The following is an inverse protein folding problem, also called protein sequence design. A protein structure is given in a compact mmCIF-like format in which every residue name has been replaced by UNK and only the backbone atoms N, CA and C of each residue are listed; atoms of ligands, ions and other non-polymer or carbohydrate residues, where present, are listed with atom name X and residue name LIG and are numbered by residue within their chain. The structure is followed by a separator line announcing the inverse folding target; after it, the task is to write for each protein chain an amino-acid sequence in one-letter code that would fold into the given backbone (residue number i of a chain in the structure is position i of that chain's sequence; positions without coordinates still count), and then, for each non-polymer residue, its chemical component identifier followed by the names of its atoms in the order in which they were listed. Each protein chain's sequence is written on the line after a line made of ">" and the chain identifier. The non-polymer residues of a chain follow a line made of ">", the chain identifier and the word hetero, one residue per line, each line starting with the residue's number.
data_IF_862280752976
#
_entry.id   IF_862280752976
#
_cell.length_a   1.000
_cell.length_b   1.000
_cell.length_c   1.000
_cell.angle_alpha   90.00
_cell.angle_beta   90.00
_cell.angle_gamma   90.00
#
_symmetry.space_group_name_H-M   'P 1'
#
loop_
_entity.id
_entity.type
_entity.pdbx_description
1 polymer ?
#
# COMPACT_ATOMS: atom_id res chain seq x y z
N UNK A 1 -111.74 56.80 -76.08
CA UNK A 1 -111.15 57.54 -76.98
C UNK A 1 -110.10 58.45 -76.32
N UNK A 2 -108.63 58.35 -76.38
CA UNK A 2 -107.87 58.60 -75.78
C UNK A 2 -107.36 60.42 -75.27
N UNK A 3 -107.55 60.69 -74.33
CA UNK A 3 -107.30 62.12 -73.65
C UNK A 3 -105.95 62.82 -73.86
N UNK A 4 -105.39 62.17 -74.38
CA UNK A 4 -103.64 62.54 -75.39
C UNK A 4 -103.72 63.14 -76.57
N UNK A 5 -102.74 63.67 -76.98
CA UNK A 5 -102.23 64.45 -78.50
C UNK A 5 -101.42 63.43 -79.21
N UNK A 6 -101.02 62.49 -78.78
CA UNK A 6 -100.02 61.57 -78.98
C UNK A 6 -100.23 60.04 -78.62
N UNK A 7 -99.69 59.11 -79.29
CA UNK A 7 -99.62 57.73 -78.33
C UNK A 7 -98.32 57.44 -79.06
N UNK A 8 -97.34 56.61 -77.91
CA UNK A 8 -96.44 56.61 -77.87
C UNK A 8 -96.61 54.71 -78.00
N UNK A 9 -95.98 53.91 -79.14
CA UNK A 9 -95.59 52.50 -79.42
C UNK A 9 -94.60 51.87 -78.21
N UNK A 10 -94.88 51.01 -77.18
CA UNK A 10 -93.83 50.65 -76.50
C UNK A 10 -92.59 50.05 -77.33
N UNK A 11 -93.09 49.29 -78.44
CA UNK A 11 -91.61 48.69 -79.43
C UNK A 11 -90.73 49.81 -79.89
N UNK A 12 -91.45 51.50 -79.91
CA UNK A 12 -90.12 52.50 -80.36
C UNK A 12 -90.45 53.23 -79.59
N UNK A 13 -90.81 53.32 -78.22
CA UNK A 13 -90.55 54.31 -77.08
C UNK A 13 -88.95 54.22 -76.88
N UNK A 14 -88.33 53.40 -76.84
CA UNK A 14 -86.49 53.54 -76.69
C UNK A 14 -85.70 54.26 -77.46
N UNK A 15 -86.19 54.12 -78.65
CA UNK A 15 -85.83 54.80 -80.21
C UNK A 15 -86.42 55.76 -80.05
N UNK A 16 -87.30 56.55 -79.61
CA UNK A 16 -88.24 57.73 -79.51
C UNK A 16 -86.93 58.39 -78.49
N UNK A 17 -87.01 58.11 -77.63
CA UNK A 17 -86.33 59.00 -76.12
C UNK A 17 -84.40 58.72 -76.41
N UNK A 18 -84.22 57.76 -77.27
CA UNK A 18 -82.29 58.09 -77.97
C UNK A 18 -82.24 59.23 -78.71
N UNK A 19 -83.08 59.06 -79.26
CA UNK A 19 -82.47 60.32 -80.70
C UNK A 19 -83.16 61.44 -80.28
N UNK A 20 -82.50 62.72 -79.92
CA UNK A 20 -83.37 64.09 -79.94
C UNK A 20 -84.26 64.50 -81.14
N UNK A 21 -83.81 64.46 -82.39
CA UNK A 21 -84.46 64.62 -83.14
C UNK A 21 -86.12 64.26 -83.45
N UNK A 22 -85.47 62.86 -82.88
CA UNK A 22 -87.11 62.69 -82.65
C UNK A 22 -88.32 62.78 -82.07
N UNK A 23 -87.49 63.29 -80.47
CA UNK A 23 -88.30 64.07 -79.25
C UNK A 23 -88.16 65.69 -79.94
N UNK A 24 -87.67 66.09 -80.84
CA UNK A 24 -87.88 67.29 -81.27
C UNK A 24 -89.27 67.53 -82.47
N UNK A 25 -89.28 66.42 -83.32
CA UNK A 25 -90.15 66.60 -83.82
C UNK A 25 -91.35 65.85 -83.54
N UNK A 26 -91.57 64.89 -82.43
CA UNK A 26 -92.53 64.76 -81.53
C UNK A 26 -93.54 66.01 -81.22
N UNK A 27 -92.15 66.65 -80.38
CA UNK A 27 -92.59 67.87 -79.74
C UNK A 27 -93.45 69.04 -80.30
N UNK A 28 -92.92 69.36 -82.17
CA UNK A 28 -93.08 69.85 -83.16
C UNK A 28 -94.97 69.38 -83.27
N UNK A 29 -94.92 68.15 -83.47
CA UNK A 29 -96.15 67.29 -83.78
C UNK A 29 -97.52 67.82 -82.93
N UNK A 30 -96.84 67.35 -81.50
CA UNK A 30 -97.56 67.94 -80.55
C UNK A 30 -98.30 69.40 -80.99
N UNK A 31 -97.28 70.37 -80.58
CA UNK A 31 -97.90 71.87 -80.73
C UNK A 31 -98.43 71.91 -82.23
N UNK A 32 -98.36 71.10 -82.86
CA UNK A 32 -99.07 71.44 -84.49
C UNK A 32 -100.40 70.93 -84.05
N UNK A 33 -100.84 69.48 -83.58
CA UNK A 33 -102.39 69.75 -83.28
C UNK A 33 -102.61 70.55 -82.02
N UNK A 34 -101.83 71.25 -81.18
CA UNK A 34 -102.63 71.98 -80.22
C UNK A 34 -103.19 73.22 -81.02
N UNK A 35 -102.17 73.37 -81.65
CA UNK A 35 -103.01 74.73 -82.70
C UNK A 35 -103.76 74.69 -83.46
N UNK A 36 -103.78 73.89 -84.22
CA UNK A 36 -105.16 73.36 -85.08
C UNK A 36 -106.47 73.37 -84.17
N UNK A 37 -106.10 72.81 -83.07
CA UNK A 37 -107.28 72.56 -81.86
C UNK A 37 -107.52 73.77 -81.81
N UNK A 38 -106.68 74.66 -81.43
CA UNK A 38 -106.81 76.14 -80.84
C UNK A 38 -107.46 77.20 -81.65
N UNK A 39 -107.22 76.76 -82.59
CA UNK A 39 -107.67 77.84 -84.40
C UNK A 39 -109.25 77.33 -84.48
N UNK A 40 -109.72 76.30 -84.04
CA UNK A 40 -111.50 76.13 -84.08
C UNK A 40 -111.93 76.19 -83.09
N UNK A 41 -111.32 76.75 -81.75
CA UNK A 41 -111.98 77.64 -80.87
C UNK A 41 -112.14 78.69 -80.59
N UNK A 42 -113.39 79.36 -80.63
CA UNK A 42 -114.20 80.67 -80.55
C UNK A 42 -113.21 81.58 -79.49
N UNK A 43 -112.56 82.76 -79.68
CA UNK A 43 -111.67 83.16 -79.00
C UNK A 43 -112.25 84.55 -77.95
N UNK A 44 -113.76 84.62 -78.33
CA UNK A 44 -114.54 85.26 -77.39
C UNK A 44 -114.46 84.95 -75.83
N UNK A 45 -113.99 85.06 -75.41
CA UNK A 45 -113.13 85.18 -73.34
C UNK A 45 -114.66 85.77 -72.95
N UNK A 46 -115.23 86.46 -73.40
CA UNK A 46 -116.55 86.78 -72.77
C UNK A 46 -117.43 85.47 -72.11
N UNK A 47 -117.91 84.84 -73.52
CA UNK A 47 -118.41 83.30 -73.03
C UNK A 47 -117.62 82.35 -72.00
N UNK A 48 -118.23 81.84 -71.14
CA UNK A 48 -117.55 80.71 -70.46
C UNK A 48 -117.69 79.60 -71.11
N UNK A 49 -118.19 78.98 -71.98
CA UNK A 49 -117.91 77.47 -72.39
C UNK A 49 -116.88 77.72 -73.52
N UNK A 50 -116.08 78.97 -73.96
CA UNK A 50 -114.95 79.36 -74.73
C UNK A 50 -113.99 79.25 -73.48
N UNK A 51 -113.88 79.87 -72.62
CA UNK A 51 -113.04 79.64 -71.36
C UNK A 51 -112.70 78.24 -71.48
N UNK A 52 -113.96 77.02 -70.75
CA UNK A 52 -113.80 76.12 -70.56
C UNK A 52 -113.22 75.28 -71.44
N UNK A 53 -113.29 75.61 -72.91
CA UNK A 53 -112.59 74.75 -73.91
C UNK A 53 -111.38 74.99 -73.94
N UNK A 54 -110.71 75.98 -74.00
CA UNK A 54 -109.27 76.42 -73.42
C UNK A 54 -108.71 75.58 -72.73
N UNK A 55 -109.54 75.33 -71.42
CA UNK A 55 -108.56 75.10 -70.64
C UNK A 55 -108.63 73.39 -70.45
N UNK A 56 -109.60 72.96 -70.75
CA UNK A 56 -109.44 71.42 -71.37
C UNK A 56 -108.70 71.26 -72.41
N UNK A 57 -108.09 72.15 -73.74
CA UNK A 57 -107.38 71.74 -74.24
C UNK A 57 -105.84 72.16 -73.78
N UNK A 58 -105.86 72.74 -72.77
CA UNK A 58 -104.61 72.67 -71.40
C UNK A 58 -104.16 71.85 -70.97
N UNK A 59 -105.38 70.90 -70.37
CA UNK A 59 -105.51 70.42 -69.78
C UNK A 59 -104.88 68.64 -70.64
N UNK A 60 -105.52 68.67 -71.79
CA UNK A 60 -105.24 67.58 -73.03
C UNK A 60 -103.87 67.56 -73.28
N UNK A 61 -103.40 68.72 -73.43
CA UNK A 61 -101.50 69.12 -72.93
C UNK A 61 -100.75 68.22 -71.63
N UNK A 62 -101.43 68.60 -70.91
CA UNK A 62 -100.94 68.55 -69.77
C UNK A 62 -100.93 67.03 -69.61
N UNK A 63 -101.84 66.19 -69.82
CA UNK A 63 -102.07 64.59 -69.40
C UNK A 63 -101.17 64.22 -70.60
N UNK A 64 -100.98 64.20 -71.69
CA UNK A 64 -100.61 63.77 -73.13
C UNK A 64 -98.61 64.09 -72.17
N UNK A 65 -97.96 65.51 -71.40
CA UNK A 65 -96.57 65.52 -70.99
C UNK A 65 -96.59 64.52 -69.83
N UNK A 66 -97.50 64.28 -69.12
CA UNK A 66 -97.67 63.06 -67.80
C UNK A 66 -97.29 61.64 -68.62
N UNK A 67 -98.51 61.63 -69.28
CA UNK A 67 -98.33 60.12 -69.99
C UNK A 67 -96.94 59.48 -71.05
N UNK A 68 -96.33 60.91 -71.74
CA UNK A 68 -94.62 60.88 -72.35
C UNK A 68 -93.89 60.26 -70.99
N UNK A 69 -93.56 61.13 -70.04
CA UNK A 69 -93.12 60.98 -68.62
C UNK A 69 -92.95 59.30 -68.48
N UNK A 70 -94.07 59.13 -67.97
CA UNK A 70 -94.44 57.53 -67.81
C UNK A 70 -94.17 56.83 -68.69
N UNK A 71 -94.38 57.19 -70.23
CA UNK A 71 -93.70 55.62 -71.27
C UNK A 71 -92.08 55.89 -70.90
N UNK A 72 -91.34 56.82 -70.63
CA UNK A 72 -90.10 57.05 -70.97
C UNK A 72 -89.40 56.59 -69.38
N UNK A 73 -90.15 56.82 -68.57
CA UNK A 73 -90.15 55.64 -67.20
C UNK A 73 -89.71 53.98 -67.41
N UNK A 74 -90.87 53.73 -68.31
CA UNK A 74 -90.99 52.18 -68.47
C UNK A 74 -90.21 52.10 -69.11
N UNK A 75 -89.53 52.50 -70.24
CA UNK A 75 -88.01 52.14 -70.99
C UNK A 75 -87.09 52.06 -70.08
N UNK A 76 -86.55 53.13 -69.21
CA UNK A 76 -85.73 53.18 -68.14
C UNK A 76 -85.76 51.59 -67.34
N UNK A 77 -86.93 51.53 -66.78
CA UNK A 77 -87.10 50.46 -65.89
C UNK A 77 -86.83 49.08 -66.77
N UNK A 78 -87.15 48.74 -67.72
CA UNK A 78 -86.74 47.90 -68.62
C UNK A 78 -85.49 47.66 -68.84
N UNK A 79 -84.76 48.86 -69.36
CA UNK A 79 -83.34 48.84 -69.34
C UNK A 79 -82.38 48.67 -68.02
N UNK A 80 -82.89 48.90 -67.22
CA UNK A 80 -82.09 48.75 -65.63
C UNK A 80 -82.47 47.06 -65.18
N UNK A 81 -83.49 46.88 -65.64
CA UNK A 81 -83.93 45.15 -65.47
C UNK A 81 -82.39 44.07 -66.04
N UNK A 82 -82.22 44.45 -67.75
CA UNK A 82 -80.97 44.12 -68.49
C UNK A 82 -79.50 43.71 -67.56
N UNK A 83 -79.15 44.65 -67.51
CA UNK A 83 -77.97 44.20 -66.40
C UNK A 83 -78.13 43.74 -65.17
N UNK A 84 -79.01 44.06 -64.59
CA UNK A 84 -78.91 42.97 -63.39
C UNK A 84 -79.18 41.17 -63.78
N UNK A 85 -80.38 41.37 -64.95
CA UNK A 85 -80.02 39.81 -65.35
C UNK A 85 -78.91 39.26 -65.71
N UNK A 86 -78.13 39.95 -66.54
CA UNK A 86 -76.71 39.90 -66.97
C UNK A 86 -75.83 39.58 -65.34
N UNK A 87 -75.88 40.32 -64.39
CA UNK A 87 -74.96 40.46 -63.25
C UNK A 87 -75.39 39.15 -62.66
N UNK A 88 -76.72 38.81 -62.67
CA UNK A 88 -77.20 37.10 -62.08
C UNK A 88 -76.50 36.02 -62.81
N UNK A 89 -76.47 36.29 -64.24
CA UNK A 89 -76.26 34.66 -65.05
C UNK A 89 -74.88 35.00 -64.81
N UNK A 90 -74.12 36.14 -65.01
CA UNK A 90 -72.68 36.19 -64.96
C UNK A 90 -71.99 35.47 -63.43
N UNK A 91 -73.03 35.79 -62.11
CA UNK A 91 -72.58 34.92 -60.74
C UNK A 91 -72.67 33.12 -60.97
N UNK A 92 -74.09 33.32 -61.61
CA UNK A 92 -74.18 31.32 -62.11
C UNK A 92 -72.98 31.19 -62.75
N UNK A 93 -72.90 31.69 -64.43
CA UNK A 93 -71.92 31.08 -64.35
C UNK A 93 -70.53 30.77 -63.59
N UNK A 94 -70.08 31.73 -63.12
CA UNK A 94 -68.80 31.90 -62.53
C UNK A 94 -68.62 30.60 -61.08
N UNK A 95 -70.09 30.61 -59.94
CA UNK A 95 -70.13 29.66 -59.09
C UNK A 95 -70.27 28.26 -59.53
N UNK A 96 -70.66 28.16 -60.79
CA UNK A 96 -71.43 26.50 -61.88
C UNK A 96 -69.58 26.27 -61.88
N UNK A 97 -69.21 26.93 -62.43
CA UNK A 97 -67.42 27.04 -63.46
C UNK A 97 -66.24 26.55 -62.67
N UNK A 98 -66.33 27.09 -61.30
CA UNK A 98 -65.62 27.59 -60.20
C UNK A 98 -65.69 25.87 -59.18
N UNK A 99 -67.12 25.67 -59.13
CA UNK A 99 -67.26 24.37 -58.57
C UNK A 99 -66.76 23.01 -59.36
N UNK A 100 -67.33 23.29 -60.92
CA UNK A 100 -66.95 22.21 -61.85
C UNK A 100 -65.22 22.09 -61.69
N UNK A 101 -64.44 22.85 -61.59
CA UNK A 101 -63.14 23.47 -61.78
C UNK A 101 -62.59 22.15 -60.55
N UNK A 102 -63.07 22.67 -59.35
CA UNK A 102 -62.82 21.40 -58.10
C UNK A 102 -63.39 20.29 -58.29
N UNK A 103 -64.10 19.93 -58.61
CA UNK A 103 -64.64 18.37 -58.93
C UNK A 103 -63.87 17.56 -59.40
N UNK A 104 -63.07 18.37 -60.68
CA UNK A 104 -62.78 17.64 -61.61
C UNK A 104 -61.09 17.41 -61.15
N UNK A 105 -60.99 18.51 -60.45
CA UNK A 105 -59.49 19.00 -59.73
C UNK A 105 -59.38 17.60 -58.57
N UNK A 106 -60.58 17.48 -57.68
CA UNK A 106 -60.61 16.34 -56.77
C UNK A 106 -59.46 15.17 -56.58
N UNK A 107 -59.83 14.42 -57.71
CA UNK A 107 -59.59 13.11 -57.79
C UNK A 107 -58.28 13.36 -58.22
N UNK A 108 -57.22 14.21 -58.58
CA UNK A 108 -55.95 14.68 -58.90
C UNK A 108 -55.25 14.83 -57.69
N UNK A 109 -55.76 15.44 -57.01
CA UNK A 109 -55.73 16.31 -55.62
C UNK A 109 -55.24 14.59 -54.26
N UNK A 110 -56.52 14.16 -54.52
CA UNK A 110 -56.94 12.87 -53.82
C UNK A 110 -55.38 11.93 -54.01
N UNK A 111 -55.48 11.59 -55.32
CA UNK A 111 -54.29 10.87 -56.31
C UNK A 111 -52.87 11.21 -55.34
N UNK A 112 -52.60 12.48 -55.27
CA UNK A 112 -51.27 13.40 -55.25
C UNK A 112 -51.15 12.89 -53.33
N UNK A 113 -52.15 13.22 -52.57
CA UNK A 113 -52.19 12.94 -51.24
C UNK A 113 -51.97 11.90 -50.87
N UNK A 114 -52.15 10.89 -51.36
CA UNK A 114 -52.40 8.99 -51.65
C UNK A 114 -50.85 9.13 -51.94
N UNK A 115 -50.48 9.45 -52.68
CA UNK A 115 -48.79 9.42 -52.83
C UNK A 115 -47.81 9.54 -52.02
N UNK A 116 -47.95 10.88 -51.55
CA UNK A 116 -47.25 11.04 -50.75
C UNK A 116 -47.36 10.83 -49.43
N UNK A 117 -48.47 10.10 -49.12
CA UNK A 117 -48.69 9.56 -47.90
C UNK A 117 -47.98 8.23 -47.88
N UNK A 118 -48.26 7.63 -49.51
CA UNK A 118 -47.36 5.88 -49.56
C UNK A 118 -45.38 6.42 -49.21
N UNK A 119 -44.69 7.46 -50.00
CA UNK A 119 -43.63 7.81 -50.02
C UNK A 119 -43.27 8.28 -48.62
N UNK A 120 -43.86 8.49 -47.56
CA UNK A 120 -43.83 8.62 -46.43
C UNK A 120 -43.70 7.69 -45.24
N UNK A 121 -44.99 6.63 -45.86
CA UNK A 121 -44.86 5.44 -44.62
C UNK A 121 -43.81 3.99 -45.44
N UNK A 122 -43.61 4.88 -46.99
CA UNK A 122 -42.16 3.86 -47.00
C UNK A 122 -40.63 4.51 -46.69
N UNK A 123 -40.63 5.53 -46.57
CA UNK A 123 -39.37 6.28 -45.80
C UNK A 123 -39.36 5.81 -44.38
N UNK A 124 -40.80 5.94 -43.94
CA UNK A 124 -40.69 5.55 -42.07
C UNK A 124 -40.48 4.15 -42.09
N UNK A 125 -40.48 3.09 -42.86
CA UNK A 125 -40.08 1.23 -43.25
C UNK A 125 -39.21 1.29 -43.27
N UNK A 126 -38.09 2.48 -44.26
CA UNK A 126 -36.87 2.18 -44.03
C UNK A 126 -35.90 2.49 -42.80
N UNK A 127 -36.54 3.53 -42.32
CA UNK A 127 -36.17 4.22 -41.16
C UNK A 127 -36.11 2.86 -39.76
N UNK A 128 -37.19 2.61 -40.23
CA UNK A 128 -37.57 1.39 -38.82
C UNK A 128 -36.35 0.06 -39.37
N UNK A 129 -36.08 -0.43 -40.11
CA UNK A 129 -35.57 -1.12 -40.79
C UNK A 129 -34.12 -1.07 -40.04
N UNK A 130 -33.77 0.41 -40.40
CA UNK A 130 -32.00 0.68 -40.31
C UNK A 130 -31.53 0.70 -38.74
N UNK A 131 -32.99 1.64 -37.67
CA UNK A 131 -33.11 1.38 -37.05
C UNK A 131 -33.28 0.09 -36.11
N UNK A 132 -34.03 -0.83 -36.56
CA UNK A 132 -33.80 -2.15 -35.94
C UNK A 132 -32.41 -2.90 -36.32
N UNK A 133 -31.72 -2.67 -37.38
CA UNK A 133 -30.31 -3.46 -37.59
C UNK A 133 -29.39 -2.51 -36.59
N UNK A 134 -29.52 -1.44 -36.22
CA UNK A 134 -28.65 -0.95 -35.27
C UNK A 134 -29.07 -1.18 -33.89
N UNK A 135 -30.30 -1.16 -33.72
CA UNK A 135 -30.62 -2.45 -32.18
C UNK A 135 -30.12 -3.70 -32.22
N UNK A 136 -30.19 -4.20 -33.36
CA UNK A 136 -29.48 -5.67 -32.51
C UNK A 136 -28.20 -5.45 -32.51
N UNK A 137 -26.95 -4.55 -33.76
CA UNK A 137 -25.61 -4.20 -33.48
C UNK A 137 -25.43 -4.01 -32.07
N UNK A 138 -26.48 -2.95 -31.62
CA UNK A 138 -26.23 -2.49 -29.76
C UNK A 138 -26.59 -3.68 -29.18
N UNK A 139 -26.83 -4.72 -29.31
CA UNK A 139 -27.35 -6.07 -28.21
C UNK A 139 -26.33 -6.71 -28.57
N UNK A 140 -25.78 -6.91 -29.80
CA UNK A 140 -24.55 -7.68 -29.56
C UNK A 140 -22.98 -7.44 -29.00
N UNK A 141 -23.04 -5.98 -29.13
CA UNK A 141 -21.98 -5.44 -28.92
C UNK A 141 -21.95 -5.44 -26.94
N UNK A 142 -23.53 -5.49 -26.56
CA UNK A 142 -23.58 -5.35 -25.09
C UNK A 142 -23.25 -6.75 -24.56
N UNK A 143 -23.82 -7.82 -25.45
CA UNK A 143 -23.28 -8.91 -24.93
C UNK A 143 -22.21 -9.64 -24.62
N UNK A 144 -21.40 -8.93 -25.91
CA UNK A 144 -19.64 -9.16 -26.64
C UNK A 144 -18.88 -8.22 -24.66
N UNK A 145 -19.69 -7.42 -24.59
CA UNK A 145 -18.90 -6.42 -23.18
C UNK A 145 -19.38 -7.29 -22.12
N UNK A 146 -20.42 -7.86 -21.77
CA UNK A 146 -20.48 -8.31 -20.43
C UNK A 146 -19.82 -9.74 -20.63
N UNK A 147 -19.58 -10.33 -22.16
CA UNK A 147 -19.18 -11.58 -21.91
C UNK A 147 -17.50 -11.64 -21.64
N UNK A 148 -16.86 -10.33 -21.71
CA UNK A 148 -15.66 -9.98 -21.55
C UNK A 148 -15.38 -9.06 -20.15
N UNK A 149 -16.29 -8.36 -19.59
CA UNK A 149 -16.74 -8.32 -18.02
C UNK A 149 -16.56 -9.48 -17.05
N UNK A 150 -16.91 -10.61 -17.56
CA UNK A 150 -17.14 -11.91 -17.02
C UNK A 150 -15.48 -12.42 -17.29
N UNK A 151 -15.00 -12.48 -18.51
CA UNK A 151 -13.88 -13.16 -18.64
C UNK A 151 -12.93 -12.49 -17.74
N UNK A 152 -12.54 -11.11 -17.62
CA UNK A 152 -11.98 -10.58 -16.34
C UNK A 152 -12.36 -10.55 -14.96
N UNK A 153 -13.35 -11.13 -14.69
CA UNK A 153 -13.57 -11.16 -13.31
C UNK A 153 -13.32 -12.84 -12.89
N UNK A 154 -13.51 -13.98 -14.17
CA UNK A 154 -12.91 -14.86 -13.81
C UNK A 154 -10.97 -15.23 -14.12
N UNK A 155 -10.78 -14.40 -14.69
CA UNK A 155 -9.16 -14.10 -14.85
C UNK A 155 -8.41 -12.58 -13.22
N UNK A 156 -9.21 -12.12 -12.83
CA UNK A 156 -8.48 -11.69 -11.41
C UNK A 156 -9.04 -12.69 -10.50
N UNK A 157 -9.98 -13.87 -10.23
CA UNK A 157 -10.38 -14.58 -9.55
C UNK A 157 -9.26 -15.57 -9.21
N UNK A 158 -8.67 -16.04 -10.40
CA UNK A 158 -7.57 -16.82 -10.61
C UNK A 158 -6.50 -16.60 -10.32
N UNK A 159 -6.18 -15.36 -10.76
CA UNK A 159 -4.56 -14.54 -10.28
C UNK A 159 -4.89 -14.75 -8.54
N UNK A 160 -5.68 -13.80 -7.98
CA UNK A 160 -5.97 -13.96 -6.26
C UNK A 160 -5.80 -15.68 -6.03
N UNK A 161 -6.78 -16.38 -6.53
CA UNK A 161 -5.88 -17.97 -6.19
C UNK A 161 -4.86 -18.29 -6.70
N UNK A 162 -4.09 -17.93 -7.45
CA UNK A 162 -3.00 -18.28 -7.68
C UNK A 162 -1.77 -17.64 -6.60
N UNK A 163 -1.98 -16.41 -6.39
CA UNK A 163 -1.49 -15.62 -5.52
C UNK A 163 -1.66 -16.28 -4.05
N UNK A 164 -2.67 -16.38 -3.63
CA UNK A 164 -2.99 -17.24 -2.27
C UNK A 164 -2.07 -18.69 -2.25
N UNK A 165 -2.19 -19.48 -3.06
CA UNK A 165 -1.63 -20.47 -3.53
C UNK A 165 -0.56 -20.42 -3.37
N UNK A 166 0.37 -19.19 -4.09
CA UNK A 166 1.96 -18.77 -3.71
C UNK A 166 2.15 -18.38 -3.02
N UNK A 167 1.71 -17.76 -2.11
CA UNK A 167 1.67 -17.16 -0.39
C UNK A 167 1.44 -18.09 -0.06
N UNK A 168 0.84 -18.92 0.45
CA UNK A 168 0.56 -20.12 1.15
C UNK A 168 1.74 -21.34 1.16
N UNK A 169 2.11 -21.18 -0.25
CA UNK A 169 3.69 -22.24 -0.37
C UNK A 169 4.34 -21.73 0.08
N UNK A 170 5.41 -20.08 -0.21
CA UNK A 170 6.19 -19.45 0.44
C UNK A 170 6.06 -19.38 1.71
N UNK A 171 5.30 -19.03 2.72
CA UNK A 171 4.96 -19.29 4.06
C UNK A 171 4.98 -21.03 4.43
N UNK A 172 4.42 -22.09 3.92
CA UNK A 172 5.07 -23.01 4.10
C UNK A 172 6.45 -23.11 4.11
N UNK A 173 7.24 -23.08 3.18
CA UNK A 173 8.29 -23.20 2.59
C UNK A 173 9.85 -22.36 3.90
N UNK A 174 8.79 -21.43 4.07
CA UNK A 174 9.43 -20.12 5.19
C UNK A 174 9.12 -21.10 6.62
N UNK A 175 8.06 -21.35 7.20
CA UNK A 175 8.14 -22.29 8.04
C UNK A 175 8.85 -23.83 8.11
N UNK A 176 8.85 -24.11 7.33
CA UNK A 176 9.73 -25.48 7.22
C UNK A 176 11.26 -25.11 7.19
N UNK A 177 11.81 -24.19 6.70
CA UNK A 177 13.31 -23.64 6.93
C UNK A 177 13.83 -23.26 8.33
N UNK A 178 12.65 -22.48 8.77
CA UNK A 178 12.75 -21.96 10.05
C UNK A 178 12.59 -23.02 11.26
N UNK A 179 11.79 -24.38 10.75
CA UNK A 179 12.02 -25.35 11.67
C UNK A 179 13.56 -26.07 11.36
N UNK A 180 13.92 -26.29 10.57
CA UNK A 180 15.10 -26.96 9.68
C UNK A 180 16.63 -26.33 10.32
N UNK A 181 16.35 -24.94 10.53
CA UNK A 181 17.40 -24.00 11.36
C UNK A 181 16.96 -23.89 12.66
N UNK A 182 16.08 -24.36 13.54
CA UNK A 182 16.14 -24.33 15.08
C UNK A 182 16.27 -25.59 14.85
N UNK A 183 16.13 -26.74 14.38
CA UNK A 183 16.42 -28.26 14.64
C UNK A 183 18.37 -28.02 14.48
N UNK A 184 18.99 -27.62 13.42
CA UNK A 184 20.16 -27.57 13.29
C UNK A 184 20.97 -27.08 14.68
N UNK A 185 19.96 -25.53 14.99
CA UNK A 185 20.51 -24.53 16.25
C UNK A 185 20.72 -25.58 17.39
N UNK A 186 19.32 -26.37 17.39
CA UNK A 186 19.16 -27.42 18.89
C UNK A 186 19.97 -28.28 18.39
N UNK A 187 21.04 -29.02 17.56
CA UNK A 187 21.46 -29.97 17.47
C UNK A 187 23.15 -28.88 17.94
N UNK A 188 23.81 -27.76 17.06
CA UNK A 188 24.62 -27.32 17.62
C UNK A 188 24.50 -27.03 18.80
N UNK A 189 23.64 -26.08 19.24
CA UNK A 189 23.77 -26.10 21.27
C UNK A 189 23.90 -27.44 21.86
N UNK A 190 23.22 -28.70 21.71
CA UNK A 190 23.32 -29.98 22.30
C UNK A 190 24.60 -30.53 22.46
N UNK A 191 25.58 -30.42 20.51
CA UNK A 191 26.57 -30.63 20.54
C UNK A 191 27.61 -29.53 21.91
N UNK A 192 27.58 -28.26 21.37
CA UNK A 192 28.31 -27.34 22.20
C UNK A 192 28.02 -27.80 23.61
N UNK A 193 26.88 -27.99 24.24
CA UNK A 193 27.01 -28.26 25.80
C UNK A 193 27.23 -29.77 26.10
N UNK A 194 27.38 -30.68 25.08
CA UNK A 194 28.27 -32.04 25.46
C UNK A 194 29.66 -31.92 25.27
N UNK A 195 30.22 -31.09 24.45
CA UNK A 195 31.68 -30.61 24.50
C UNK A 195 31.83 -29.75 25.71
N UNK A 196 31.09 -29.10 26.23
CA UNK A 196 31.45 -28.31 27.31
C UNK A 196 31.49 -29.32 28.96
N UNK A 197 30.79 -30.33 28.23
CA UNK A 197 30.61 -30.80 29.82
C UNK A 197 31.71 -31.99 29.62
N UNK A 198 32.51 -32.56 28.62
CA UNK A 198 33.23 -33.55 28.24
C UNK A 198 34.43 -33.15 28.87
N UNK A 199 35.14 -31.45 28.45
CA UNK A 199 35.88 -30.22 28.62
C UNK A 199 36.17 -30.29 30.05
N UNK A 200 34.75 -29.67 30.94
CA UNK A 200 34.54 -29.81 31.98
C UNK A 200 34.87 -30.89 32.76
N UNK A 201 34.64 -32.18 32.57
CA UNK A 201 35.04 -33.55 32.80
C UNK A 201 36.38 -33.98 33.10
N UNK A 202 36.91 -33.36 31.78
CA UNK A 202 38.98 -33.64 31.50
C UNK A 202 39.48 -32.24 32.43
N UNK A 203 39.23 -31.38 32.76
CA UNK A 203 39.47 -30.20 33.33
C UNK A 203 39.24 -30.75 34.52
N UNK A 204 38.56 -31.33 35.39
CA UNK A 204 38.24 -31.98 36.84
C UNK A 204 38.96 -33.26 37.34
N UNK A 205 39.39 -33.96 35.80
CA UNK A 205 39.96 -35.04 35.81
C UNK A 205 41.25 -34.82 36.07
N UNK A 206 41.87 -33.93 35.23
CA UNK A 206 43.13 -33.15 35.12
C UNK A 206 43.16 -32.77 36.47
N UNK A 207 42.43 -31.63 37.62
CA UNK A 207 43.13 -31.07 38.36
C UNK A 207 42.34 -32.77 39.73
N UNK A 208 42.06 -33.17 39.67
CA UNK A 208 42.30 -34.22 40.39
C UNK A 208 43.23 -35.04 40.30
N UNK A 209 43.98 -35.08 39.15
CA UNK A 209 45.25 -35.74 39.03
C UNK A 209 46.48 -35.12 39.27
N UNK A 210 45.98 -33.36 39.36
CA UNK A 210 47.42 -32.56 39.30
C UNK A 210 47.45 -32.31 41.28
N UNK A 211 46.18 -32.49 42.06
CA UNK A 211 46.08 -32.69 42.69
C UNK A 211 46.99 -33.93 44.02
N UNK A 212 46.13 -35.10 43.19
CA UNK A 212 47.03 -36.22 43.51
C UNK A 212 48.73 -36.37 43.12
N UNK A 213 49.08 -35.66 42.37
CA UNK A 213 50.74 -35.38 42.23
C UNK A 213 51.22 -34.73 43.15
N UNK A 214 50.63 -33.65 43.36
CA UNK A 214 51.16 -32.88 44.49
C UNK A 214 50.98 -33.09 45.82
N UNK A 215 49.58 -33.50 45.87
CA UNK A 215 49.48 -34.77 47.25
C UNK A 215 51.25 -36.02 47.42
N UNK A 216 51.09 -36.60 46.46
CA UNK A 216 52.58 -37.30 46.18
C UNK A 216 54.15 -36.87 46.83
N UNK A 217 53.72 -35.87 45.89
CA UNK A 217 55.11 -35.10 45.69
C UNK A 217 55.32 -34.24 47.30
N UNK A 218 54.04 -34.15 47.94
CA UNK A 218 54.38 -33.40 49.47
C UNK A 218 54.71 -34.56 50.29
N UNK A 219 53.68 -35.93 50.19
CA UNK A 219 54.49 -37.37 50.76
C UNK A 219 55.40 -38.26 50.75
N UNK A 220 56.21 -37.35 49.23
CA UNK A 220 57.80 -38.15 49.20
C UNK A 220 58.43 -36.79 49.77
N UNK A 221 58.29 -35.48 49.48
CA UNK A 221 58.79 -34.38 50.66
C UNK A 221 59.10 -34.82 51.67
N UNK A 222 58.15 -34.87 52.63
CA UNK A 222 57.49 -35.21 53.88
C UNK A 222 58.18 -36.73 54.18
N UNK A 223 58.66 -37.40 53.84
CA UNK A 223 59.04 -38.99 54.03
C UNK A 223 60.28 -38.15 53.68
N UNK A 224 61.18 -38.35 52.35
CA UNK A 224 62.47 -37.19 52.75
C UNK A 224 63.31 -37.02 53.70
N UNK A 225 62.56 -35.58 54.00
CA UNK A 225 62.46 -35.15 55.24
C UNK A 225 62.82 -35.21 56.48
N UNK A 226 61.60 -36.83 56.65
CA UNK A 226 61.85 -37.48 57.72
C UNK A 226 63.15 -38.80 57.60
N UNK A 227 63.51 -39.09 56.56
CA UNK A 227 64.69 -39.75 56.57
C UNK A 227 65.91 -38.66 56.31
N UNK A 228 66.19 -38.04 56.05
CA UNK A 228 67.23 -36.86 55.94
C UNK A 228 67.05 -36.81 57.92
N UNK A 229 66.24 -36.59 58.60
CA UNK A 229 65.89 -36.22 60.13
C UNK A 229 66.74 -37.47 60.83
N UNK A 230 66.09 -39.13 60.10
CA UNK A 230 66.30 -39.87 60.78
C UNK A 230 68.19 -40.39 60.56
N UNK A 231 68.44 -40.02 59.27
CA UNK A 231 69.99 -40.21 59.21
C UNK A 231 71.02 -39.50 59.67
N UNK A 232 70.62 -38.16 60.19
CA UNK A 232 71.08 -36.97 60.88
C UNK A 232 71.04 -37.58 62.10
N UNK A 233 70.14 -37.90 62.86
CA UNK A 233 69.81 -38.82 64.24
C UNK A 233 70.81 -40.09 64.06
N UNK A 234 70.98 -40.65 63.14
CA UNK A 234 71.82 -41.93 63.42
C UNK A 234 73.11 -41.53 63.16
N UNK A 235 73.65 -40.12 62.18
CA UNK A 235 75.00 -40.35 62.07
C UNK A 235 75.51 -39.42 63.74
N UNK A 236 74.50 -38.13 64.07
CA UNK A 236 74.70 -38.04 65.56
C UNK A 236 75.10 -39.30 66.57
N UNK A 237 74.56 -40.76 66.36
CA UNK A 237 74.50 -41.73 67.42
C UNK A 237 75.88 -42.18 66.99
N UNK A 238 76.22 -42.10 65.59
CA UNK A 238 78.18 -42.98 65.58
C UNK A 238 78.46 -42.30 65.95
N UNK A 239 78.89 -40.68 65.56
CA UNK A 239 79.79 -39.93 65.77
C UNK A 239 79.64 -40.52 67.72
N UNK A 240 78.77 -40.14 68.68
CA UNK A 240 79.07 -40.14 69.94
C UNK A 240 79.28 -41.37 70.18
N UNK A 241 79.58 -42.76 69.30
CA UNK A 241 79.78 -43.89 69.79
C UNK A 241 81.54 -44.02 69.44
N UNK A 242 81.55 -43.39 68.80
CA UNK A 242 83.22 -43.16 67.73
C UNK A 242 83.54 -42.46 68.70
N UNK A 243 83.37 -41.12 69.65
CA UNK A 243 83.87 -40.35 70.82
C UNK A 243 84.63 -40.83 72.07
N UNK A 244 83.20 -41.68 72.28
CA UNK A 244 83.23 -42.64 73.56
C UNK A 244 84.25 -43.97 73.52
N UNK A 245 84.49 -44.42 72.04
CA UNK A 245 85.46 -45.71 72.00
C UNK A 245 86.58 -45.02 72.12
N UNK A 246 86.66 -43.73 71.34
CA UNK A 246 88.12 -43.18 71.42
C UNK A 246 89.09 -42.56 72.86
N UNK A 247 88.06 -42.52 73.80
CA UNK A 247 88.36 -41.87 75.14
C UNK A 247 88.70 -43.09 76.01
N UNK A 248 87.86 -44.51 75.54
CA UNK A 248 88.12 -45.56 76.29
C UNK A 248 89.68 -46.10 76.14
N UNK A 249 90.03 -46.03 74.73
CA UNK A 249 91.71 -46.17 74.15
C UNK A 249 92.50 -45.69 74.68
N UNK A 250 92.30 -44.23 75.34
CA UNK A 250 93.21 -43.29 75.09
C UNK A 250 93.54 -43.82 77.05
N UNK A 251 92.45 -43.99 77.44
CA UNK A 251 92.39 -44.06 78.66
C UNK A 251 92.80 -45.45 79.45
N UNK A 252 93.39 -46.33 78.71
CA UNK A 252 93.92 -47.67 79.00
C UNK A 252 95.52 -47.51 78.42
N UNK A 253 95.46 -46.93 77.22
CA UNK A 253 97.22 -46.27 77.08
C UNK A 253 97.90 -45.70 78.18
N UNK A 254 97.48 -44.83 79.09
CA UNK A 254 98.08 -44.02 79.86
C UNK A 254 98.12 -44.84 81.18
N UNK A 255 97.25 -45.91 81.32
CA UNK A 255 96.98 -46.38 82.81
C UNK A 255 98.91 -47.69 82.98
N UNK A 256 98.65 -48.12 81.73
CA UNK A 256 99.67 -49.05 81.55
C UNK A 256 101.30 -48.69 81.48
N UNK A 257 101.69 -47.39 81.31
CA UNK A 257 102.64 -46.34 80.55
C UNK A 257 103.06 -46.30 82.33
N UNK A 258 101.95 -45.96 82.86
CA UNK A 258 102.11 -45.68 84.23
C UNK A 258 102.91 -46.87 85.61
N UNK A 259 102.22 -47.74 85.45
CA UNK A 259 102.64 -49.02 86.10
C UNK A 259 104.40 -49.61 85.78
N UNK A 260 104.46 -49.29 84.68
CA UNK A 260 106.06 -49.57 83.90
C UNK A 260 107.47 -48.68 84.51
N UNK A 261 106.78 -47.67 84.78
CA UNK A 261 107.91 -46.16 85.38
C UNK A 261 108.02 -46.35 86.74
N UNK A 262 107.06 -47.20 87.41
CA UNK A 262 107.04 -46.98 88.74
C UNK A 262 107.95 -48.31 89.26
N UNK A 263 108.06 -49.49 88.77
CA UNK A 263 108.51 -50.57 89.05
C UNK A 263 110.30 -50.46 88.79
N UNK A 264 110.24 -50.19 87.41
CA UNK A 264 112.00 -49.51 87.17
C UNK A 264 113.03 -48.59 88.36
N UNK A 265 112.27 -48.01 88.53
CA UNK A 265 112.62 -46.76 89.75
C UNK A 265 112.87 -47.36 90.96
N UNK A 266 112.14 -47.88 91.46
CA UNK A 266 112.66 -49.65 92.80
C UNK A 266 113.74 -50.21 92.86
N UNK A 267 113.90 -50.87 91.47
CA UNK A 267 115.25 -51.72 91.47
C UNK A 267 116.04 -51.12 91.09
N UNK A 268 116.50 -49.72 90.60
CA UNK A 268 117.65 -49.33 90.73
C UNK A 268 118.27 -48.77 91.80
N UNK A 269 117.24 -48.53 93.02
CA UNK A 269 117.71 -48.04 94.21
C UNK A 269 118.34 -48.84 94.99
N UNK A 270 117.79 -49.65 94.91
CA UNK A 270 118.40 -51.12 95.54
C UNK A 270 119.58 -51.58 95.64
N UNK A 271 120.32 -51.92 94.18
CA UNK A 271 121.63 -52.01 93.89
C UNK A 271 122.59 -51.26 94.38
N UNK A 272 122.20 -49.97 93.88
CA UNK A 272 122.88 -48.88 94.52
C UNK A 272 123.88 -48.93 95.84
N UNK A 273 122.88 -48.99 96.81
CA UNK A 273 123.04 -49.14 98.32
C UNK A 273 124.19 -50.49 98.86
N UNK A 274 123.49 -51.50 98.02
CA UNK A 274 124.40 -53.11 98.03
C UNK A 274 126.01 -53.18 97.66
N UNK A 275 126.18 -52.34 96.73
CA UNK A 275 127.24 -51.88 96.09
C UNK A 275 128.39 -50.92 97.12
N UNK A 276 127.81 -50.13 97.56
CA UNK A 276 128.63 -48.94 98.56
C UNK A 276 129.03 -49.76 99.68
N UNK A 277 127.50 -50.32 100.47
CA UNK A 277 127.61 -50.77 101.49
C UNK A 277 129.19 -52.04 101.09
N UNK A 278 129.13 -52.32 100.78
CA UNK A 278 129.60 -54.00 100.17
C UNK A 278 131.55 -53.36 100.03
N UNK A 279 131.62 -52.48 99.12
CA UNK A 279 133.08 -51.30 98.94
C UNK A 279 133.42 -50.89 100.92
N UNK A 280 132.62 -50.37 101.36
CA UNK A 280 132.73 -49.61 102.81
C UNK A 280 133.04 -51.06 103.66
N UNK A 281 132.58 -52.06 103.34
CA UNK A 281 133.07 -53.57 105.04
C UNK A 281 134.83 -54.18 103.91
N UNK A 282 134.62 -53.84 102.96
CA UNK A 282 136.39 -54.26 102.56
C UNK A 282 137.11 -53.19 102.86
N UNK A 283 136.99 -52.08 102.98
CA UNK A 283 137.96 -51.25 103.28
C UNK A 283 138.08 -51.07 105.12
N UNK A 284 137.09 -51.30 105.79
CA UNK A 284 137.15 -51.61 106.82
C UNK A 284 138.02 -52.62 107.49
N UNK A 285 137.78 -53.89 106.74
CA UNK A 285 138.31 -55.32 106.94
C UNK A 285 139.94 -54.73 106.24
N UNK A 286 140.68 -54.48 105.23
CA UNK A 286 141.49 -54.05 105.09
C UNK A 286 142.48 -53.04 106.09
N UNK A 287 141.80 -52.35 107.09
CA UNK A 287 142.57 -51.37 108.02
C UNK A 287 142.31 -52.43 109.40
N UNK A 288 142.00 -53.60 108.79
CA UNK A 288 142.38 -54.49 110.86
C UNK A 288 141.52 -54.83 111.64
N UNK A 289 140.02 -54.19 110.90
CA UNK A 289 139.05 -54.69 111.88
C UNK A 289 137.99 -56.31 111.45
N UNK A 290 138.04 -56.89 112.46
CA UNK A 290 137.39 -57.72 112.26
C UNK A 290 136.10 -57.87 111.33
N UNK A 291 136.12 -58.78 110.72
CA UNK A 291 134.38 -58.51 109.60
C UNK A 291 133.47 -58.91 110.04
N UNK A 292 133.19 -59.87 111.12
CA UNK A 292 131.87 -59.49 111.99
C UNK A 292 131.72 -57.97 112.55
N UNK A 293 132.60 -57.41 113.41
CA UNK A 293 132.30 -56.08 114.11
C UNK A 293 132.14 -54.86 112.68
N UNK A 294 132.92 -55.09 111.99
CA UNK A 294 132.95 -54.07 110.63
C UNK A 294 131.51 -54.36 110.10
N UNK A 295 131.01 -55.82 109.64
CA UNK A 295 129.18 -55.76 109.49
C UNK A 295 128.32 -54.80 110.54
N UNK A 296 128.48 -55.34 111.70
CA UNK A 296 127.55 -54.87 112.54
C UNK A 296 127.98 -52.90 113.12
N UNK A 297 129.10 -52.52 112.72
CA UNK A 297 129.56 -51.18 113.08
C UNK A 297 128.97 -50.94 111.78
N UNK A 298 128.98 -51.39 109.98
CA UNK A 298 128.26 -50.69 109.12
C UNK A 298 126.82 -50.89 108.95
N UNK A 299 126.09 -51.31 109.64
CA UNK A 299 124.42 -51.81 110.41
C UNK A 299 124.03 -50.48 111.00
N UNK A 300 124.84 -50.61 112.21
CA UNK A 300 124.72 -49.02 112.93
C UNK A 300 124.60 -47.80 112.39
N UNK A 301 125.92 -47.59 111.76
CA UNK A 301 125.91 -46.20 110.72
C UNK A 301 124.46 -46.32 109.66
N UNK A 302 123.86 -47.14 109.20
CA UNK A 302 123.70 -47.37 108.07
C UNK A 302 121.91 -47.05 108.24
N UNK A 303 121.39 -47.46 109.71
CA UNK A 303 120.70 -47.10 110.18
C UNK A 303 120.46 -45.96 111.59
N UNK A 304 121.77 -45.06 111.63
CA UNK A 304 121.46 -43.86 112.14
C UNK A 304 121.34 -43.84 113.89
N UNK A 305 122.29 -44.75 114.03
CA UNK A 305 121.89 -45.11 115.61
C UNK A 305 123.00 -44.76 116.51
N UNK A 306 124.37 -44.42 115.68
CA UNK A 306 125.58 -43.98 115.83
C UNK A 306 125.70 -42.01 115.82
N UNK A 307 125.75 -41.37 116.76
CA UNK A 307 125.14 -39.43 116.98
C UNK A 307 126.41 -39.15 116.10
N UNK A 308 126.45 -38.41 114.88
CA UNK A 308 127.31 -37.57 114.34
C UNK A 308 127.88 -38.21 112.92
N UNK A 309 127.00 -39.86 112.91
CA UNK A 309 127.96 -40.28 111.85
C UNK A 309 127.01 -40.91 110.66
N UNK A 310 126.84 -40.67 109.27
CA UNK A 310 125.88 -41.11 108.50
C UNK A 310 126.70 -41.70 107.28
N UNK A 311 125.62 -42.52 106.64
CA UNK A 311 126.29 -43.56 105.43
C UNK A 311 125.32 -42.77 104.42
N UNK A 312 126.24 -41.56 103.47
CA UNK A 312 125.91 -41.69 101.52
C UNK A 312 126.10 -42.82 101.00
N UNK A 313 124.83 -43.00 100.58
CA UNK A 313 124.58 -43.99 99.08
C UNK A 313 124.98 -43.20 97.99
#
# INVERSE_FOLDING_TARGET
>A
MANELVVIEQATALDLFTAPEKVNQMLEHIKSLAEEERKELDSDFSVAKNRKAFASLAYKVAQTKTYIDKEGKAVVDKLKELPKKVDASRKIFRDELDALSTDIRKPLTEWEAQEKAREEAEAIKKQIEVDHEEALQMNDLFDLRKAEEERKRIAREEEMKRQAAEQARLEAERKAQQEIEAAAKREREAKEAAERAEREKQEAIQRAEQAAKEAKEKAERDAKEAQERAEREKQLAIEAERKKAQEAEQARLAEEERKRQEEAKRQADKEHRRKYNQETLQALVSNGFDEKLATEFIKLVASNKIPHMTMNY
#
